data_IF_658341458907
#
_entry.id   IF_658341458907
#
_cell.length_a   1.000
_cell.length_b   1.000
_cell.length_c   1.000
_cell.angle_alpha   90.00
_cell.angle_beta   90.00
_cell.angle_gamma   90.00
#
_symmetry.space_group_name_H-M   'P 1'
#
loop_
_entity.id
_entity.type
_entity.pdbx_description
1 polymer ?
#
# COMPACT_ATOMS: atom_id res chain seq x y z
N UNK A 1 -3.45 0.79 6.72
CA UNK A 1 -3.74 -0.36 6.17
C UNK A 1 -3.16 -0.34 4.60
N UNK A 2 -2.26 -1.08 4.44
CA UNK A 2 -2.01 -1.32 3.24
C UNK A 2 -3.04 -1.50 2.19
N UNK A 3 -3.06 -1.39 0.77
CA UNK A 3 -4.35 -2.05 0.19
C UNK A 3 -3.24 -2.88 -0.45
N UNK A 4 -3.60 -3.88 -1.28
CA UNK A 4 -3.16 -5.00 -2.11
C UNK A 4 -2.58 -5.01 -3.63
N UNK A 5 -1.34 -5.05 -3.69
CA UNK A 5 -0.49 -5.50 -5.02
C UNK A 5 -0.79 -6.82 -5.65
N UNK A 6 -1.95 -7.40 -6.26
CA UNK A 6 -1.39 -8.63 -6.06
C UNK A 6 -2.33 -9.11 -7.53
N UNK A 7 -1.61 -9.90 -8.50
CA UNK A 7 -2.65 -10.40 -9.60
C UNK A 7 -3.75 -11.64 -9.14
N UNK A 8 -4.59 -11.43 -8.36
CA UNK A 8 -5.44 -12.15 -7.62
C UNK A 8 -6.88 -11.84 -7.87
N UNK A 9 -7.64 -12.83 -7.63
CA UNK A 9 -9.23 -12.18 -8.21
C UNK A 9 -9.90 -11.27 -7.01
N UNK A 10 -9.72 -11.89 -5.95
CA UNK A 10 -10.10 -10.96 -4.62
C UNK A 10 -9.35 -9.69 -4.77
N UNK A 11 -7.90 -9.02 -5.09
CA UNK A 11 -7.20 -8.17 -5.06
C UNK A 11 -8.69 -6.72 -4.89
N UNK A 12 -9.39 -6.73 -5.96
CA UNK A 12 -10.05 -5.91 -6.01
C UNK A 12 -11.25 -5.35 -5.20
N UNK A 13 -11.91 -6.70 -4.71
CA UNK A 13 -12.81 -6.55 -3.82
C UNK A 13 -12.45 -6.75 -2.29
N UNK A 14 -10.96 -7.05 -1.95
CA UNK A 14 -10.50 -6.55 -0.55
C UNK A 14 -9.91 -4.43 -0.56
N UNK A 15 -9.79 -4.21 -1.72
CA UNK A 15 -9.49 -3.04 -2.04
C UNK A 15 -10.49 -1.70 -1.45
N UNK A 16 -10.80 -2.41 -2.46
CA UNK A 16 -12.71 -1.64 -2.34
C UNK A 16 -13.01 -1.79 -0.87
N UNK A 17 -13.22 -2.67 -0.11
CA UNK A 17 -13.38 -2.85 0.94
C UNK A 17 -12.68 -2.28 1.87
N UNK A 18 -10.96 -2.23 1.87
CA UNK A 18 -10.34 -1.20 2.50
C UNK A 18 -10.69 0.04 2.36
N UNK A 19 -10.73 0.61 1.34
CA UNK A 19 -11.03 1.83 1.49
C UNK A 19 -12.33 2.32 1.76
N UNK A 20 -13.10 1.48 1.90
CA UNK A 20 -14.64 1.80 2.38
C UNK A 20 -14.78 2.12 3.90
N UNK A 21 -13.92 0.97 4.55
CA UNK A 21 -13.99 0.86 6.12
C UNK A 21 -12.68 1.31 6.77
N UNK A 22 -11.59 1.79 6.49
CA UNK A 22 -10.50 2.11 7.31
C UNK A 22 -11.44 3.76 7.37
N UNK A 23 -11.73 4.78 6.77
CA UNK A 23 -12.33 5.72 6.77
C UNK A 23 -13.15 5.96 7.83
N UNK A 24 -13.83 4.67 8.25
CA UNK A 24 -15.19 4.60 9.60
C UNK A 24 -14.16 4.82 10.79
N UNK A 25 -12.57 4.58 11.15
CA UNK A 25 -11.96 4.26 11.80
C UNK A 25 -10.81 5.52 12.30
N UNK A 26 -10.61 6.77 12.97
CA UNK A 26 -10.57 7.87 12.84
C UNK A 26 -9.31 7.98 13.53
N UNK A 27 -8.61 7.00 13.47
CA UNK A 27 -7.12 6.70 13.80
C UNK A 27 -6.01 5.88 12.99
N UNK A 28 -7.01 5.66 11.92
CA UNK A 28 -6.51 4.78 11.03
C UNK A 28 -6.69 5.46 9.42
N UNK A 29 -5.99 4.94 9.01
CA UNK A 29 -5.58 5.36 7.22
C UNK A 29 -5.17 4.86 6.14
N UNK A 30 -5.29 4.76 4.71
CA UNK A 30 -5.25 3.36 3.87
C UNK A 30 -3.78 4.48 3.37
N UNK A 31 -2.90 3.39 2.89
CA UNK A 31 -2.03 3.51 1.84
C UNK A 31 -1.65 3.05 0.89
N UNK A 32 -2.14 3.51 -0.45
CA UNK A 32 -2.08 3.05 -1.82
C UNK A 32 -0.93 2.74 -2.36
N UNK A 33 -0.56 1.62 -1.46
CA UNK A 33 1.01 0.69 -2.27
C UNK A 33 0.12 0.37 -3.79
N UNK A 34 -0.91 -0.07 -3.70
CA UNK A 34 -1.21 -0.36 -5.47
C UNK A 34 -0.89 0.28 -6.43
N UNK A 35 -1.20 1.33 -6.02
CA UNK A 35 -0.59 2.37 -7.44
C UNK A 35 0.67 2.82 -7.65
N UNK A 36 1.38 2.76 -6.02
CA UNK A 36 2.81 3.08 -6.56
C UNK A 36 3.66 1.88 -6.55
N UNK A 37 3.18 0.72 -6.76
CA UNK A 37 3.67 -0.82 -6.90
C UNK A 37 3.58 -0.97 -8.91
N UNK A 38 2.71 -0.15 -8.65
CA UNK A 38 1.61 -0.65 -10.54
C UNK A 38 3.05 0.52 -11.48
N UNK A 39 3.14 2.17 -10.92
CA UNK A 39 4.51 3.10 -11.03
C UNK A 39 5.62 2.45 -11.31
N UNK A 40 6.29 1.33 -10.47
CA UNK A 40 7.35 0.90 -10.08
C UNK A 40 7.57 -0.46 -9.78
N UNK A 41 7.19 -1.19 -11.09
CA UNK A 41 7.31 -2.96 -11.12
C UNK A 41 8.99 -3.24 -10.69
N UNK A 42 9.78 -2.50 -10.64
CA UNK A 42 11.73 -2.94 -10.48
C UNK A 42 11.58 -3.00 -9.05
N UNK A 43 10.35 -2.17 -8.47
CA UNK A 43 10.25 -2.99 -6.46
C UNK A 43 9.76 -4.26 -6.53
N UNK A 44 9.08 -4.88 -7.31
CA UNK A 44 8.62 -6.13 -7.41
C UNK A 44 9.34 -7.28 -7.62
N UNK A 45 9.80 -8.76 -7.06
CA UNK A 45 10.42 -10.18 -7.92
C UNK A 45 9.40 -10.45 -8.82
N UNK A 46 9.97 -11.75 -9.48
CA UNK A 46 9.39 -11.61 -10.89
C UNK A 46 7.68 -12.25 -10.74
N UNK A 47 7.66 -12.61 -9.75
CA UNK A 47 6.04 -12.65 -9.34
C UNK A 47 5.07 -11.81 -9.41
N UNK A 48 5.14 -10.31 -9.19
CA UNK A 48 4.96 -9.18 -8.96
C UNK A 48 3.97 -8.96 -8.09
N UNK A 49 4.33 -9.79 -6.77
CA UNK A 49 3.30 -9.33 -5.20
C UNK A 49 4.92 -8.80 -4.69
N UNK A 50 5.90 -9.46 -4.20
CA UNK A 50 7.15 -9.35 -3.70
C UNK A 50 7.89 -8.25 -3.34
N UNK A 51 7.72 -7.71 -2.50
CA UNK A 51 8.66 -6.22 -2.56
C UNK A 51 10.39 -6.69 -2.53
N UNK A 52 10.95 -6.16 -3.36
CA UNK A 52 12.53 -6.10 -3.52
C UNK A 52 12.51 -5.42 -2.30
N UNK A 53 14.41 -5.33 -1.77
CA UNK A 53 14.89 -4.39 -0.99
C UNK A 53 14.41 -2.69 -1.16
N UNK A 54 14.43 -2.46 -2.23
CA UNK A 54 13.53 -1.13 -2.73
C UNK A 54 12.33 -0.72 -2.53
N UNK A 55 11.78 -1.82 -3.18
CA UNK A 55 10.11 -1.93 -2.59
C UNK A 55 9.76 -2.08 -1.02
N UNK A 56 10.45 -2.38 -0.46
CA UNK A 56 10.60 -2.37 1.11
C UNK A 56 10.76 -1.00 1.48
N UNK A 57 11.91 -0.32 0.88
CA UNK A 57 12.63 0.92 1.43
C UNK A 57 11.11 1.96 1.23
N UNK A 58 10.76 1.95 -0.27
CA UNK A 58 9.95 2.68 -0.33
C UNK A 58 8.19 2.43 0.23
N UNK A 59 7.40 1.37 0.88
CA UNK A 59 6.90 1.38 1.88
C UNK A 59 7.31 1.87 3.25
N UNK A 60 8.28 1.79 3.95
CA UNK A 60 9.44 2.27 4.84
C UNK A 60 8.67 4.07 4.97
N UNK A 61 9.28 4.75 3.99
CA UNK A 61 9.25 6.10 3.56
C UNK A 61 7.97 6.19 3.29
N UNK A 62 7.04 5.67 2.50
CA UNK A 62 5.64 6.48 2.63
C UNK A 62 4.68 6.45 4.32
N UNK A 63 4.94 5.50 4.93
CA UNK A 63 4.52 4.82 6.27
C UNK A 63 4.95 6.39 7.10
N UNK A 64 6.80 6.55 6.88
CA UNK A 64 7.43 7.69 7.47
C UNK A 64 6.32 9.35 7.23
N UNK A 65 6.62 9.11 5.58
CA UNK A 65 5.65 10.74 5.12
C UNK A 65 4.37 10.79 5.94
N UNK A 66 3.81 10.07 6.27
CA UNK A 66 2.80 10.03 6.79
C UNK A 66 2.06 10.31 8.60
N UNK A 67 3.53 9.58 9.00
CA UNK A 67 3.48 9.77 10.10
C UNK A 67 4.19 11.06 11.05
N UNK A 68 4.89 11.47 10.10
CA UNK A 68 5.31 13.56 10.30
C UNK A 68 4.18 14.06 9.76
N UNK A 69 3.48 13.99 8.90
CA UNK A 69 2.33 14.99 8.73
C UNK A 69 1.23 14.58 9.25
N UNK A 70 0.88 13.10 10.06
CA UNK A 70 0.13 13.16 11.06
C UNK A 70 0.56 13.79 12.71
N UNK A 71 2.13 14.21 13.08
CA UNK A 71 2.53 14.89 14.00
C UNK A 71 2.45 16.63 13.97
N UNK A 72 2.73 16.58 12.34
CA UNK A 72 2.64 18.33 12.19
C UNK A 72 1.17 19.14 12.62
#
# INVERSE_FOLDING_TARGET
MLNDSVDRTWEGHNNELIGRIVPEYPNAMVFDWKTLAAAHPEWLWGDGIHPRPAGADAIAAMLLDEAVRAVA
#
